data_IF_920895354922
#
_entry.id   IF_920895354922
#
_cell.length_a   1.000
_cell.length_b   1.000
_cell.length_c   1.000
_cell.angle_alpha   90.00
_cell.angle_beta   90.00
_cell.angle_gamma   90.00
#
_symmetry.space_group_name_H-M   'P 1'
#
loop_
_entity.id
_entity.type
_entity.pdbx_description
1 polymer ?
#
# COMPACT_ATOMS: atom_id res chain seq x y z
N UNK A 1 -19.24 -18.76 15.94
CA UNK A 1 -18.45 -18.15 15.13
C UNK A 1 -19.05 -16.78 14.32
N UNK A 2 -19.59 -16.09 14.53
CA UNK A 2 -20.40 -14.58 13.71
C UNK A 2 -20.05 -13.67 15.27
N UNK A 3 -20.55 -13.86 16.11
CA UNK A 3 -19.77 -13.46 17.13
C UNK A 3 -17.74 -13.30 17.16
N UNK A 4 -17.34 -14.34 17.16
CA UNK A 4 -16.28 -14.26 17.04
C UNK A 4 -15.10 -13.21 15.82
N UNK A 5 -16.13 -13.49 14.71
CA UNK A 5 -15.37 -12.39 13.90
C UNK A 5 -15.96 -10.85 14.16
N UNK A 6 -17.16 -10.45 14.84
CA UNK A 6 -17.38 -9.51 15.56
C UNK A 6 -16.46 -8.61 16.10
N UNK A 7 -16.05 -9.85 17.09
CA UNK A 7 -15.27 -9.42 18.44
C UNK A 7 -13.51 -9.19 17.82
N UNK A 8 -13.48 -9.68 16.50
CA UNK A 8 -11.91 -9.83 15.89
C UNK A 8 -12.35 -8.51 15.47
N UNK A 9 -13.30 -8.09 14.68
CA UNK A 9 -13.02 -6.99 14.01
C UNK A 9 -12.94 -5.45 14.99
N UNK A 10 -13.74 -5.53 15.89
CA UNK A 10 -14.06 -4.89 16.93
C UNK A 10 -12.21 -4.41 17.40
N UNK A 11 -11.66 -5.56 17.98
CA UNK A 11 -10.40 -5.42 18.45
C UNK A 11 -9.25 -4.97 17.42
N UNK A 12 -9.53 -5.47 15.61
CA UNK A 12 -8.45 -5.11 14.55
C UNK A 12 -8.94 -3.06 14.69
N UNK A 13 -10.09 -3.47 14.84
CA UNK A 13 -10.39 -1.75 14.66
C UNK A 13 -9.33 -1.01 15.95
N UNK A 14 -9.41 -1.41 16.72
CA UNK A 14 -8.96 -0.59 18.09
C UNK A 14 -7.21 -0.93 17.98
N UNK A 15 -6.85 -1.78 17.75
CA UNK A 15 -5.47 -2.09 17.75
C UNK A 15 -4.94 -1.05 16.03
N UNK A 16 -5.82 -1.54 14.97
CA UNK A 16 -5.43 0.16 13.95
C UNK A 16 -5.65 1.58 14.46
N UNK A 17 -6.42 2.15 15.11
CA UNK A 17 -6.16 3.61 15.74
C UNK A 17 -5.33 3.87 16.57
N UNK A 18 -4.67 2.83 17.50
CA UNK A 18 -3.35 3.05 18.04
C UNK A 18 -2.09 2.77 17.12
N UNK A 19 -1.37 1.71 15.95
CA UNK A 19 -0.92 1.67 15.44
C UNK A 19 -0.52 2.77 14.90
N UNK A 20 -1.81 3.51 13.81
CA UNK A 20 -1.39 4.35 12.58
C UNK A 20 -0.55 5.48 12.66
N UNK A 21 -0.46 5.90 13.58
CA UNK A 21 0.39 7.57 14.03
C UNK A 21 2.05 7.16 13.34
N UNK A 22 1.85 5.77 13.87
CA UNK A 22 3.29 5.13 13.64
C UNK A 22 3.86 4.51 12.76
N UNK A 23 2.94 3.67 11.48
CA UNK A 23 2.74 2.87 10.64
C UNK A 23 2.08 3.64 9.14
N UNK A 24 1.14 4.55 9.62
CA UNK A 24 1.21 5.09 8.57
C UNK A 24 2.24 5.31 6.96
N UNK A 25 1.95 5.63 5.67
CA UNK A 25 2.99 6.50 5.34
C UNK A 25 2.94 7.75 5.29
N UNK A 26 2.27 8.17 5.91
CA UNK A 26 2.54 9.70 6.33
C UNK A 26 3.29 9.75 7.62
N UNK A 27 3.40 8.68 8.92
CA UNK A 27 4.24 8.67 10.01
C UNK A 27 5.54 9.36 9.75
N UNK A 28 5.91 10.13 10.98
CA UNK A 28 7.50 10.56 10.94
C UNK A 28 8.64 9.65 11.23
N UNK A 29 7.49 8.33 11.45
CA UNK A 29 8.68 7.13 11.25
C UNK A 29 8.96 6.58 9.59
N UNK A 30 8.15 7.36 8.73
CA UNK A 30 8.21 6.50 7.10
C UNK A 30 9.07 7.44 6.68
N UNK A 31 8.42 8.87 6.70
CA UNK A 31 8.87 10.24 5.63
C UNK A 31 9.40 10.99 6.76
N UNK A 32 10.27 11.83 6.55
CA UNK A 32 10.88 13.38 6.77
C UNK A 32 9.73 14.16 6.51
N UNK A 33 9.57 15.90 7.17
CA UNK A 33 9.11 16.30 7.10
C UNK A 33 8.52 16.71 5.95
N UNK A 34 9.67 17.44 4.81
CA UNK A 34 10.11 17.81 3.96
C UNK A 34 9.20 16.82 3.06
N UNK A 35 9.39 15.26 2.97
CA UNK A 35 9.22 14.67 2.06
C UNK A 35 7.45 13.82 1.87
N UNK A 36 7.02 14.23 3.54
CA UNK A 36 5.75 14.58 3.50
C UNK A 36 4.87 15.62 3.14
N UNK A 37 5.26 16.77 3.98
CA UNK A 37 4.60 17.84 3.16
C UNK A 37 4.51 17.96 1.62
N UNK A 38 5.42 17.26 0.33
CA UNK A 38 6.05 16.80 -0.50
C UNK A 38 4.53 15.76 -1.10
N UNK A 39 4.52 14.77 -0.19
CA UNK A 39 3.48 13.83 -1.11
C UNK A 39 1.80 14.21 -0.62
N UNK A 40 2.11 14.88 0.35
CA UNK A 40 0.16 16.00 0.87
C UNK A 40 0.15 16.85 -0.02
N UNK A 41 1.24 17.60 -0.72
CA UNK A 41 1.12 18.89 -1.55
C UNK A 41 0.76 18.12 -3.01
N UNK A 42 1.01 17.18 -3.67
CA UNK A 42 0.84 16.87 -4.92
C UNK A 42 0.73 15.41 -5.06
N UNK A 43 -0.55 14.96 -5.62
CA UNK A 43 -1.41 13.67 -6.04
C UNK A 43 -0.20 13.45 -6.97
N UNK A 44 0.67 13.94 -7.77
CA UNK A 44 1.71 13.02 -8.45
C UNK A 44 2.94 12.46 -7.88
N UNK A 45 2.73 12.54 -6.94
CA UNK A 45 4.06 12.24 -5.85
C UNK A 45 3.00 11.12 -5.47
N UNK A 46 1.99 10.88 -4.72
CA UNK A 46 1.30 9.76 -4.42
C UNK A 46 1.29 8.60 -5.65
N UNK A 47 0.90 8.96 -6.68
CA UNK A 47 1.16 8.29 -8.45
C UNK A 47 2.73 7.10 -7.94
N UNK A 48 3.36 8.70 -8.26
CA UNK A 48 5.06 7.43 -8.54
C UNK A 48 5.33 6.93 -6.57
N UNK A 49 5.29 7.40 -6.15
CA UNK A 49 5.38 6.30 -4.85
C UNK A 49 4.81 5.39 -4.66
N UNK A 50 3.24 5.18 -5.14
CA UNK A 50 2.61 3.82 -5.50
C UNK A 50 3.34 2.73 -6.41
N UNK A 51 3.52 3.75 -7.43
CA UNK A 51 4.37 2.83 -8.47
C UNK A 51 5.71 2.02 -8.29
N UNK A 52 6.39 2.91 -7.34
CA UNK A 52 7.53 2.80 -6.11
C UNK A 52 7.77 1.80 -5.46
N UNK A 53 6.87 1.42 -4.89
CA UNK A 53 6.71 0.37 -3.89
C UNK A 53 6.46 -1.21 -4.63
N UNK A 54 7.56 -1.56 -4.78
CA UNK A 54 7.95 -2.68 -5.09
C UNK A 54 9.53 -3.16 -4.78
N UNK A 55 9.71 -4.08 -3.98
CA UNK A 55 10.81 -5.31 -4.02
C UNK A 55 11.96 -3.78 -3.37
N UNK A 56 11.75 -3.23 -2.38
CA UNK A 56 12.26 -1.71 -1.71
C UNK A 56 11.59 -1.79 -0.20
N UNK A 57 12.10 -1.06 0.88
CA UNK A 57 11.40 -0.77 1.96
C UNK A 57 10.21 0.02 1.51
N UNK A 58 8.82 0.54 2.15
CA UNK A 58 8.05 1.26 2.31
C UNK A 58 8.93 2.67 1.77
N UNK A 59 9.56 3.26 3.19
CA UNK A 59 9.87 4.51 3.27
C UNK A 59 11.08 4.92 2.13
N UNK A 60 11.44 3.42 1.26
CA UNK A 60 12.41 4.30 0.04
C UNK A 60 11.43 4.32 -1.03
N UNK A 61 10.28 3.95 -1.34
CA UNK A 61 9.27 3.68 -2.24
C UNK A 61 8.84 5.19 -2.40
N UNK A 62 8.41 5.69 -1.08
CA UNK A 62 7.48 6.59 -0.55
C UNK A 62 8.44 8.20 -0.83
N UNK A 63 9.33 8.02 -0.41
CA UNK A 63 10.42 9.44 -0.51
C UNK A 63 10.71 9.67 -1.86
N UNK A 64 11.00 8.41 -2.85
CA UNK A 64 11.24 8.73 -4.00
C UNK A 64 10.92 10.19 -4.99
N UNK A 65 9.29 9.92 -4.95
CA UNK A 65 8.87 11.05 -5.64
C UNK A 65 9.30 12.42 -5.37
N UNK A 66 9.86 12.89 -3.70
CA UNK A 66 10.46 14.04 -3.30
C UNK A 66 12.08 14.85 -4.36
N UNK A 67 12.74 13.03 -4.12
CA UNK A 67 14.01 13.49 -4.67
C UNK A 67 14.47 13.40 -6.06
N UNK A 68 12.80 12.74 -6.35
CA UNK A 68 12.91 12.66 -8.22
C UNK A 68 13.10 14.43 -8.63
N UNK A 69 11.71 14.94 -7.49
CA UNK A 69 11.40 16.18 -7.80
C UNK A 69 12.72 17.46 -7.52
N UNK A 70 13.43 17.10 -6.22
CA UNK A 70 14.66 17.86 -6.74
C UNK A 70 15.64 17.25 -7.63
N UNK A 71 15.96 16.13 -7.86
CA UNK A 71 16.83 16.32 -9.30
C UNK A 71 16.55 16.76 -10.59
N UNK A 72 15.14 17.18 -10.95
CA UNK A 72 14.41 17.38 -11.88
C UNK A 72 14.43 19.23 -12.06
N UNK A 73 14.42 19.48 -10.34
CA UNK A 73 14.23 20.67 -10.77
C UNK A 73 12.90 21.57 -10.39
N UNK A 74 11.57 20.39 -11.06
CA UNK A 74 10.51 20.21 -11.15
C UNK A 74 9.47 19.05 -10.67
N UNK A 75 8.43 18.88 -10.69
CA UNK A 75 7.53 18.20 -10.47
C UNK A 75 6.11 17.86 -11.39
N UNK A 76 6.57 18.95 -12.84
CA UNK A 76 5.01 18.73 -13.50
C UNK A 76 5.26 18.18 -14.57
N UNK A 77 4.22 17.28 -14.41
CA UNK A 77 3.96 15.78 -15.53
C UNK A 77 3.66 16.50 -17.22
N UNK A 78 3.40 17.65 -17.26
CA UNK A 78 3.52 18.04 -18.65
C UNK A 78 4.95 18.19 -19.22
N UNK A 79 6.06 19.10 -18.27
CA UNK A 79 6.97 19.26 -18.42
C UNK A 79 7.92 17.91 -18.48
N UNK A 80 7.87 16.95 -17.29
CA UNK A 80 8.22 15.27 -17.80
C UNK A 80 8.18 14.90 -19.31
N UNK A 81 6.98 14.95 -19.65
CA UNK A 81 6.58 14.22 -20.67
C UNK A 81 6.99 14.58 -21.90
N UNK A 82 7.20 16.04 -22.08
CA UNK A 82 7.94 16.84 -23.04
C UNK A 82 9.56 17.01 -23.13
N UNK A 83 10.13 17.29 -21.93
CA UNK A 83 11.69 17.32 -21.77
C UNK A 83 12.49 15.97 -21.45
N UNK A 84 11.71 14.48 -20.91
CA UNK A 84 12.38 13.26 -20.40
C UNK A 84 12.00 12.52 -21.51
N UNK A 85 13.23 11.48 -20.91
CA UNK A 85 13.16 10.07 -21.63
C UNK A 85 13.16 9.22 -20.59
N UNK A 86 12.85 7.92 -21.48
CA UNK A 86 13.16 6.64 -20.42
C UNK A 86 14.58 6.65 -19.84
N UNK A 87 15.49 6.97 -21.02
CA UNK A 87 17.43 6.62 -20.38
C UNK A 87 17.38 8.00 -19.67
N UNK A 88 17.05 9.02 -19.26
CA UNK A 88 17.17 10.46 -18.92
C UNK A 88 16.74 10.23 -17.39
N UNK A 89 15.74 9.60 -17.04
CA UNK A 89 14.95 9.32 -15.96
C UNK A 89 15.82 8.28 -15.49
N UNK A 90 16.18 6.97 -16.34
CA UNK A 90 16.78 6.31 -15.48
C UNK A 90 18.42 6.80 -14.85
N UNK A 91 18.48 7.61 -15.63
CA UNK A 91 20.31 8.25 -15.38
C UNK A 91 19.88 9.33 -13.84
N UNK A 92 18.64 9.66 -13.93
CA UNK A 92 18.24 10.73 -12.51
C UNK A 92 18.26 9.34 -11.52
N UNK A 93 17.47 8.58 -11.88
CA UNK A 93 17.19 7.69 -10.62
C UNK A 93 18.78 6.73 -10.16
N UNK A 94 19.60 6.38 -11.42
CA UNK A 94 20.93 5.64 -10.95
C UNK A 94 21.62 6.33 -10.24
N UNK A 95 21.62 7.92 -9.84
CA UNK A 95 22.33 8.88 -9.50
C UNK A 95 22.52 8.75 -8.34
N UNK A 96 23.49 8.29 -7.70
CA UNK A 96 24.19 8.34 -6.16
C UNK A 96 24.22 8.95 -5.10
N UNK A 97 23.37 8.76 -4.24
CA UNK A 97 22.43 7.68 -3.74
C UNK A 97 21.75 7.42 -4.66
N UNK A 98 21.31 6.47 -5.22
CA UNK A 98 20.44 5.71 -6.38
C UNK A 98 18.75 5.67 -5.40
N UNK A 99 17.89 6.26 -6.43
CA UNK A 99 16.31 6.52 -5.66
C UNK A 99 15.69 5.15 -5.52
N UNK A 100 15.91 4.16 -6.48
CA UNK A 100 15.44 2.75 -6.82
C UNK A 100 16.52 1.54 -6.98
N UNK A 101 16.01 0.31 -6.18
CA UNK A 101 16.94 -0.45 -6.68
C UNK A 101 16.76 -0.92 -7.78
N UNK A 102 15.87 -0.83 -9.21
CA UNK A 102 15.94 -0.72 -10.62
C UNK A 102 15.40 -0.03 -11.15
N UNK A 103 16.54 0.80 -11.63
CA UNK A 103 16.48 2.32 -12.21
C UNK A 103 15.49 1.93 -13.54
N UNK A 104 16.17 1.57 -14.68
CA UNK A 104 15.45 1.23 -15.91
C UNK A 104 14.38 0.77 -15.81
N UNK A 105 13.41 0.06 -14.77
CA UNK A 105 11.90 -0.38 -14.67
C UNK A 105 11.58 0.78 -14.06
N UNK A 106 11.77 1.36 -13.00
CA UNK A 106 11.51 2.44 -12.86
C UNK A 106 10.83 3.79 -13.49
N UNK A 107 12.19 4.00 -14.21
CA UNK A 107 11.80 4.97 -15.31
C UNK A 107 11.01 4.92 -16.48
N UNK A 108 11.06 3.42 -16.67
CA UNK A 108 9.74 3.38 -17.63
C UNK A 108 8.33 2.78 -16.91
N UNK A 109 8.59 2.80 -16.01
CA UNK A 109 6.89 2.88 -15.09
C UNK A 109 6.31 4.35 -15.21
N UNK A 110 7.45 5.03 -14.61
CA UNK A 110 7.05 6.67 -14.64
C UNK A 110 6.88 7.39 -15.98
N UNK A 111 7.84 7.21 -16.76
CA UNK A 111 7.49 7.69 -17.66
C UNK A 111 6.01 6.90 -18.34
N UNK A 112 5.42 5.66 -18.16
CA UNK A 112 4.37 5.59 -19.08
C UNK A 112 3.60 6.51 -18.30
N UNK A 113 3.52 6.27 -16.88
CA UNK A 113 2.40 6.98 -16.23
C UNK A 113 2.02 8.41 -16.31
N UNK A 114 3.06 8.94 -16.18
CA UNK A 114 3.26 10.15 -16.49
C UNK A 114 2.38 10.75 -18.25
N UNK A 115 3.15 9.72 -18.79
CA UNK A 115 2.45 10.24 -20.47
C UNK A 115 0.92 9.92 -19.98
N UNK A 116 0.30 8.92 -19.71
CA UNK A 116 -1.11 8.75 -19.46
C UNK A 116 -1.62 9.86 -18.87
N UNK A 117 -1.50 10.39 -17.65
CA UNK A 117 -1.86 11.21 -17.14
C UNK A 117 -2.02 12.32 -17.74
N UNK A 118 -0.92 12.61 -18.08
CA UNK A 118 -1.40 13.81 -19.69
C UNK A 118 -1.74 13.64 -20.39
N UNK A 119 -2.09 12.31 -21.22
CA UNK A 119 -3.24 12.63 -22.60
C UNK A 119 -4.51 11.70 -21.79
N UNK A 120 -4.67 11.54 -20.58
CA UNK A 120 -5.68 10.89 -20.78
C UNK A 120 -6.67 11.15 -19.15
N UNK A 121 -5.62 11.93 -18.53
CA UNK A 121 -6.49 12.57 -17.16
C UNK A 121 -6.52 13.88 -16.87
N UNK A 122 -6.02 14.63 -18.37
CA UNK A 122 -6.33 16.01 -18.36
C UNK A 122 -4.60 16.65 -17.59
N UNK A 123 -4.13 16.11 -17.41
CA UNK A 123 -2.57 15.81 -16.37
C UNK A 123 -2.72 16.58 -15.08
N UNK A 124 -4.01 15.83 -14.83
CA UNK A 124 -4.05 16.01 -12.87
C UNK A 124 -4.31 14.44 -12.57
N UNK A 125 -3.93 13.99 -11.03
CA UNK A 125 -3.78 12.63 -11.12
C UNK A 125 -5.03 12.23 -9.96
N UNK A 126 -5.55 13.57 -9.44
CA UNK A 126 -6.91 13.55 -9.07
C UNK A 126 -8.09 12.99 -9.92
N UNK A 127 -7.97 13.22 -11.23
CA UNK A 127 -9.06 12.43 -11.98
C UNK A 127 -8.78 11.17 -12.15
N UNK A 128 -8.47 10.64 -11.43
CA UNK A 128 -8.09 8.90 -11.20
C UNK A 128 -9.17 8.58 -9.88
N UNK A 129 -9.74 9.03 -9.24
CA UNK A 129 -10.94 9.50 -8.40
C UNK A 129 -11.54 10.15 -7.78
N UNK A 130 -11.72 11.40 -9.04
CA UNK A 130 -12.15 12.51 -8.42
C UNK A 130 -14.13 12.77 -8.61
N UNK A 131 -14.30 11.74 -9.81
CA UNK A 131 -15.89 12.41 -10.55
C UNK A 131 -16.40 11.12 -9.87
N UNK A 132 -17.05 11.09 -8.50
CA UNK A 132 -18.03 10.44 -8.01
C UNK A 132 -18.17 8.57 -8.24
N UNK A 133 -16.61 8.18 -8.07
CA UNK A 133 -15.79 6.90 -8.46
C UNK A 133 -16.32 6.29 -7.38
N UNK A 134 -16.74 5.01 -6.71
CA UNK A 134 -16.65 3.79 -6.16
C UNK A 134 -14.97 2.93 -6.46
N UNK A 135 -14.95 2.53 -4.95
CA UNK A 135 -13.65 2.22 -4.96
C UNK A 135 -13.10 1.07 -6.11
N UNK A 136 -14.23 0.28 -6.60
CA UNK A 136 -14.05 -0.78 -7.33
C UNK A 136 -13.56 -0.37 -8.68
N UNK A 137 -14.25 1.38 -9.27
CA UNK A 137 -13.16 1.72 -10.11
C UNK A 137 -12.21 2.24 -10.67
N UNK A 138 -11.96 3.09 -9.06
CA UNK A 138 -10.75 3.57 -8.79
C UNK A 138 -9.29 2.48 -8.74
N UNK A 139 -9.99 1.23 -8.29
CA UNK A 139 -8.77 -0.10 -8.42
C UNK A 139 -8.92 -0.34 -9.48
N UNK A 140 -9.80 -0.14 -10.94
CA UNK A 140 -9.39 -0.61 -12.16
C UNK A 140 -8.60 0.25 -12.77
N UNK A 141 -9.03 1.21 -12.42
CA UNK A 141 -8.01 2.74 -13.37
C UNK A 141 -6.46 2.80 -12.72
N UNK A 142 -6.67 2.59 -11.30
CA UNK A 142 -4.98 2.43 -10.80
C UNK A 142 -4.58 0.90 -11.49
N UNK A 143 -5.21 -0.04 -11.98
CA UNK A 143 -4.51 -1.35 -12.25
C UNK A 143 -4.24 -1.17 -13.95
N UNK A 144 -4.22 0.03 -14.57
CA UNK A 144 -3.83 0.67 -15.89
C UNK A 144 -2.57 0.88 -15.96
N UNK A 145 -2.23 1.23 -14.56
CA UNK A 145 -0.34 1.99 -14.72
C UNK A 145 0.36 0.84 -14.87
N UNK A 146 1.60 0.99 -15.94
CA UNK A 146 2.73 -0.19 -15.77
C UNK A 146 3.32 -0.16 -13.66
N UNK A 147 3.68 -1.55 -13.62
CA UNK A 147 3.89 -1.61 -12.17
C UNK A 147 2.94 -1.89 -11.13
N UNK A 148 1.46 -1.35 -11.65
CA UNK A 148 0.78 -1.23 -10.14
C UNK A 148 -0.10 -2.79 -10.94
N UNK A 149 0.33 -3.37 -9.70
CA UNK A 149 -0.84 -4.99 -10.38
C UNK A 149 -1.93 -4.57 -9.15
N UNK A 150 -3.23 -5.26 -9.56
CA UNK A 150 -4.59 -5.59 -8.46
C UNK A 150 -4.20 -5.36 -7.01
N UNK A 151 -3.11 -6.25 -6.39
CA UNK A 151 -2.76 -6.15 -5.25
C UNK A 151 -2.42 -4.76 -4.65
N UNK A 152 -1.50 -3.48 -5.80
CA UNK A 152 -1.30 -2.83 -5.65
C UNK A 152 -2.04 -1.82 -5.61
N UNK A 153 -3.16 -1.87 -6.89
CA UNK A 153 -4.09 -0.85 -6.46
C UNK A 153 -4.64 -1.09 -5.75
N UNK A 154 -5.27 -2.01 -4.68
CA UNK A 154 -6.31 -2.12 -3.88
C UNK A 154 -5.40 -1.76 -2.75
N UNK A 155 -3.99 -1.64 -2.61
CA UNK A 155 -3.15 -0.58 -1.35
C UNK A 155 -3.36 0.13 -1.64
N UNK A 156 -3.31 0.90 -3.09
CA UNK A 156 -3.40 2.41 -3.25
C UNK A 156 -4.79 3.26 -3.64
N UNK A 157 -5.73 2.37 -3.19
CA UNK A 157 -7.20 2.86 -3.03
C UNK A 157 -7.49 2.62 -1.33
N UNK A 158 -7.15 2.04 -1.04
CA UNK A 158 -7.12 1.47 0.69
C UNK A 158 -6.22 2.98 1.20
N UNK A 159 -5.20 3.44 0.89
CA UNK A 159 -4.30 4.39 1.50
C UNK A 159 -4.70 5.84 0.95
N UNK A 160 -5.66 5.73 0.25
CA UNK A 160 -6.11 7.35 -0.82
C UNK A 160 -7.18 7.49 0.37
N UNK A 161 -8.39 6.14 0.80
CA UNK A 161 -9.03 6.46 1.79
C UNK A 161 -8.64 6.77 3.26
N UNK A 162 -7.32 6.13 4.15
CA UNK A 162 -6.87 6.00 4.89
C UNK A 162 -5.96 7.23 5.13
N UNK A 163 -5.11 7.20 4.85
CA UNK A 163 -3.84 8.15 4.93
C UNK A 163 -4.17 9.34 3.97
N UNK A 164 -5.18 9.85 3.45
CA UNK A 164 -5.37 10.99 2.24
C UNK A 164 -7.21 11.46 2.58
N UNK A 165 -7.75 11.19 3.58
CA UNK A 165 -8.79 10.96 3.68
C UNK A 165 -9.76 11.32 2.60
N UNK A 166 -9.55 10.73 1.41
CA UNK A 166 -10.20 9.90 0.11
C UNK A 166 -11.90 9.77 1.06
N UNK A 167 -13.19 10.38 -0.04
CA UNK A 167 -14.03 9.31 0.47
C UNK A 167 -14.39 8.76 -1.11
N UNK A 168 -14.96 7.63 -0.74
CA UNK A 168 -14.54 6.47 -1.55
C UNK A 168 -16.18 5.87 -1.33
N UNK A 169 -16.92 5.25 -2.33
CA UNK A 169 -18.05 4.45 -2.09
C UNK A 169 -17.70 2.83 -2.31
N UNK A 170 -18.26 2.35 -1.55
CA UNK A 170 -18.40 0.69 -1.79
C UNK A 170 -16.87 -0.34 -1.61
N UNK A 171 -16.74 0.48 -0.33
CA UNK A 171 -15.41 -0.14 0.38
C UNK A 171 -14.71 -1.19 0.52
N UNK A 172 -16.08 -2.16 0.66
CA UNK A 172 -16.44 -3.68 -0.02
C UNK A 172 -15.15 -4.61 -0.72
N UNK A 173 -15.01 -3.92 -1.57
CA UNK A 173 -14.29 -4.04 -2.92
C UNK A 173 -12.82 -4.73 -2.70
N UNK A 174 -12.35 -3.38 -1.60
CA UNK A 174 -10.93 -3.05 -0.91
C UNK A 174 -10.73 -4.33 -0.46
N UNK A 175 -9.49 -5.32 -0.96
CA UNK A 175 -9.30 -6.70 -0.19
C UNK A 175 -8.30 -6.14 0.91
N UNK A 176 -7.85 -7.03 1.69
CA UNK A 176 -6.56 -7.33 2.42
C UNK A 176 -5.85 -7.63 1.80
N UNK A 177 -4.82 -7.01 1.93
CA UNK A 177 -3.49 -7.01 0.98
C UNK A 177 -2.81 -8.40 1.08
N UNK A 178 -2.81 -8.99 0.59
CA UNK A 178 -2.28 -10.51 0.40
C UNK A 178 -0.58 -10.30 0.50
N UNK A 179 -0.16 -10.53 1.48
CA UNK A 179 1.08 -10.57 1.77
C UNK A 179 2.35 -11.61 2.61
N UNK A 180 2.93 -11.42 2.93
CA UNK A 180 3.42 -12.66 3.87
C UNK A 180 3.36 -12.88 5.23
N UNK A 181 3.19 -11.46 5.74
CA UNK A 181 3.09 -11.41 7.42
C UNK A 181 1.59 -11.76 7.11
N UNK A 182 0.27 -11.33 6.26
CA UNK A 182 -1.31 -11.38 6.24
C UNK A 182 -1.46 -12.97 6.19
N UNK A 183 -0.52 -13.86 5.27
CA UNK A 183 -0.56 -15.57 5.00
C UNK A 183 -0.30 -16.15 6.28
N UNK A 184 0.80 -15.51 7.04
CA UNK A 184 1.04 -16.84 7.98
C UNK A 184 0.37 -16.32 9.36
N UNK A 185 -0.31 -15.10 9.31
CA UNK A 185 -1.07 -15.18 10.23
C UNK A 185 -2.29 -15.51 10.34
N UNK A 186 -2.75 -15.55 9.26
CA UNK A 186 -4.09 -15.98 8.57
C UNK A 186 -4.31 -17.65 9.44
N UNK A 187 -3.19 -18.67 8.79
CA UNK A 187 -2.46 -19.94 8.94
C UNK A 187 -2.48 -20.04 10.14
N UNK A 188 -2.28 -18.98 11.30
CA UNK A 188 -1.51 -19.63 12.69
C UNK A 188 -2.55 -19.37 13.65
N UNK A 189 -3.46 -17.91 13.40
CA UNK A 189 -4.82 -17.85 13.73
C UNK A 189 -5.77 -18.98 13.42
N UNK A 190 -5.75 -19.78 12.52
CA UNK A 190 -6.64 -20.69 12.35
C UNK A 190 -7.95 -20.42 11.60
N UNK A 191 -7.95 -19.08 11.06
CA UNK A 191 -8.85 -18.08 9.88
C UNK A 191 -9.27 -18.84 8.83
N UNK A 192 -8.00 -19.81 8.07
CA UNK A 192 -7.60 -20.43 7.60
C UNK A 192 -7.06 -21.52 7.21
N UNK A 193 -7.37 -22.59 6.87
CA UNK A 193 -6.37 -23.98 6.77
C UNK A 193 -5.58 -23.71 4.82
N UNK A 194 -5.85 -23.08 3.99
CA UNK A 194 -5.36 -22.72 2.62
C UNK A 194 -4.41 -21.07 2.86
N UNK A 195 -3.26 -21.52 2.06
CA UNK A 195 -2.19 -20.53 1.87
C UNK A 195 -2.63 -20.15 0.31
N UNK A 196 -3.70 -19.44 0.05
CA UNK A 196 -3.88 -18.68 -1.21
C UNK A 196 -4.62 -17.46 -1.13
N UNK A 197 -4.49 -16.39 -2.11
CA UNK A 197 -5.36 -15.47 -1.87
C UNK A 197 -6.50 -15.39 -2.01
N UNK A 198 -7.31 -16.49 -2.59
CA UNK A 198 -8.61 -16.62 -2.44
C UNK A 198 -9.11 -16.81 -0.82
N UNK A 199 -8.58 -17.94 -0.20
CA UNK A 199 -9.15 -18.20 1.11
C UNK A 199 -8.97 -17.58 2.02
N UNK A 200 -7.75 -16.53 1.92
CA UNK A 200 -7.08 -15.85 2.74
C UNK A 200 -8.26 -14.42 2.77
N UNK A 201 -8.65 -13.57 1.35
CA UNK A 201 -9.53 -12.52 1.35
C UNK A 201 -10.95 -13.17 1.70
N UNK A 202 -11.40 -14.13 1.32
CA UNK A 202 -12.95 -15.05 1.84
C UNK A 202 -13.27 -14.87 3.52
N UNK A 203 -11.59 -15.12 3.95
CA UNK A 203 -11.61 -15.36 5.87
C UNK A 203 -11.95 -13.64 5.83
N UNK A 204 -11.40 -12.63 5.08
CA UNK A 204 -11.25 -11.21 5.66
C UNK A 204 -12.28 -10.99 5.56
N UNK A 205 -13.26 -10.87 4.41
CA UNK A 205 -14.13 -10.67 4.53
C UNK A 205 -15.39 -11.22 5.27
N UNK A 206 -14.79 -12.12 6.19
CA UNK A 206 -16.34 -12.83 6.91
C UNK A 206 -15.72 -12.15 8.07
N UNK A 207 -14.46 -11.25 8.34
CA UNK A 207 -14.00 -10.50 9.93
C UNK A 207 -14.95 -8.85 9.72
N UNK A 208 -14.74 -8.58 8.53
CA UNK A 208 -15.00 -7.14 7.93
C UNK A 208 -15.64 -7.16 6.25
N UNK A 209 -16.79 -7.08 6.64
CA UNK A 209 -17.38 -7.31 5.15
C UNK A 209 -17.65 -5.73 4.20
N UNK A 210 -17.83 -4.78 5.14
CA UNK A 210 -18.37 -3.67 4.14
C UNK A 210 -16.91 -2.93 4.10
N UNK A 211 -15.67 -3.12 4.70
CA UNK A 211 -14.52 -2.87 4.39
C UNK A 211 -13.17 -3.84 4.66
N UNK A 212 -12.91 -5.28 3.90
CA UNK A 212 -12.10 -5.99 4.29
C UNK A 212 -10.58 -5.24 4.28
N UNK A 213 -10.26 -4.46 3.43
CA UNK A 213 -9.04 -3.48 3.33
C UNK A 213 -8.39 -3.18 4.74
N UNK A 214 -9.43 -2.61 5.51
CA UNK A 214 -9.29 -1.94 6.85
C UNK A 214 -8.36 -3.25 8.21
N UNK A 215 -8.37 -4.33 7.63
CA UNK A 215 -7.71 -5.14 8.15
C UNK A 215 -6.36 -5.28 8.09
N UNK A 216 -5.89 -4.50 6.65
CA UNK A 216 -4.32 -4.37 6.51
C UNK A 216 -3.30 -4.48 7.01
N UNK A 217 -3.53 -3.15 8.25
CA UNK A 217 -2.59 -2.82 9.08
C UNK A 217 -2.73 -2.97 10.25
N UNK A 218 -3.62 -3.52 11.02
CA UNK A 218 -3.35 -3.90 12.26
C UNK A 218 -2.95 -5.41 12.12
N UNK A 219 -3.28 -6.55 11.19
CA UNK A 219 -2.58 -7.47 10.86
C UNK A 219 -1.12 -7.57 10.60
N UNK A 220 -1.07 -6.26 9.33
CA UNK A 220 0.82 -5.91 9.36
C UNK A 220 1.53 -5.93 10.27
N UNK A 221 1.29 -4.79 11.02
CA UNK A 221 1.88 -4.72 12.39
C UNK A 221 1.97 -5.91 12.97
N UNK A 222 1.37 -6.45 13.30
CA UNK A 222 1.26 -8.05 14.16
C UNK A 222 1.79 -9.18 13.61
N UNK A 223 2.06 -8.64 12.58
CA UNK A 223 2.68 -10.06 11.39
C UNK A 223 4.53 -9.12 11.39
N UNK A 224 4.52 -8.20 11.98
CA UNK A 224 6.01 -7.51 11.78
C UNK A 224 6.53 -7.88 13.11
N UNK A 225 5.80 -7.04 14.02
CA UNK A 225 6.01 -6.71 15.29
C UNK A 225 5.89 -8.11 16.34
N UNK A 226 4.90 -8.86 16.09
CA UNK A 226 4.81 -10.19 17.19
C UNK A 226 4.84 -11.47 16.64
N UNK A 227 3.97 -11.61 15.26
CA UNK A 227 3.88 -13.08 14.95
C UNK A 227 4.96 -13.20 13.74
N UNK A 228 5.99 -12.76 14.36
CA UNK A 228 7.19 -13.60 13.39
C UNK A 228 7.51 -15.34 12.78
N UNK A 229 8.31 -15.19 11.90
CA UNK A 229 8.78 -16.79 11.90
C UNK A 229 8.91 -17.72 11.98
N UNK A 230 10.34 -17.12 13.11
CA UNK A 230 10.84 -17.67 13.88
C UNK A 230 10.71 -17.16 15.71
N UNK A 231 10.42 -17.96 16.71
CA UNK A 231 10.04 -16.83 17.73
C UNK A 231 9.13 -16.02 18.09
N UNK A 232 8.00 -16.18 17.64
CA UNK A 232 6.67 -15.47 17.82
C UNK A 232 6.67 -15.10 19.35
N UNK A 233 6.30 -13.58 19.41
CA UNK A 233 5.94 -13.09 20.56
C UNK A 233 3.69 -13.14 21.39
N UNK A 234 3.83 -14.39 21.05
CA UNK A 234 2.39 -14.81 21.38
C UNK A 234 2.26 -14.01 22.81
N UNK A 235 2.43 -13.67 23.69
CA UNK A 235 1.65 -13.02 24.67
C UNK A 235 1.86 -11.84 24.80
N UNK A 236 3.05 -10.87 23.80
CA UNK A 236 2.15 -9.37 23.92
C UNK A 236 1.35 -9.27 22.61
N UNK A 237 1.20 -10.13 22.29
CA UNK A 237 0.15 -10.10 20.64
C UNK A 237 -0.94 -9.44 21.03
N UNK A 238 -1.24 -8.72 20.20
CA UNK A 238 -2.93 -8.03 20.36
C UNK A 238 -3.81 -8.64 19.55
N UNK A 239 -3.54 -9.73 19.36
CA UNK A 239 -4.81 -10.64 18.84
C UNK A 239 -4.28 -12.25 19.43
N UNK A 240 -3.72 -12.21 20.92
CA UNK A 240 -3.33 -13.66 21.39
C UNK A 240 -4.85 -14.23 21.34
N UNK A 241 -5.44 -13.76 22.12
CA UNK A 241 -6.85 -13.93 22.42
C UNK A 241 -8.17 -14.76 21.69
N UNK A 242 -7.66 -14.64 20.34
CA UNK A 242 -8.10 -14.76 18.67
C UNK A 242 -7.72 -15.79 17.90
N UNK A 243 -6.19 -16.50 18.51
CA UNK A 243 -5.46 -17.13 17.82
C UNK A 243 -5.32 -18.05 18.31
N UNK A 244 -5.33 -19.29 17.44
CA UNK A 244 -5.38 -20.97 17.69
C UNK A 244 -3.95 -21.24 17.32
N UNK A 245 -2.94 -20.45 17.35
CA UNK A 245 -1.63 -20.38 18.11
C UNK A 245 -0.86 -21.52 17.21
N UNK A 246 -1.14 -21.98 15.81
CA UNK A 246 -0.82 -23.05 14.92
C UNK A 246 0.94 -22.71 14.40
N UNK A 247 1.62 -22.38 15.60
CA UNK A 247 2.92 -21.81 15.47
C UNK A 247 3.91 -22.44 14.11
N UNK A 248 3.70 -23.75 14.12
CA UNK A 248 4.61 -24.72 13.14
C UNK A 248 4.21 -23.96 11.86
N UNK A 249 3.00 -23.51 11.38
CA UNK A 249 2.70 -23.03 10.12
C UNK A 249 3.24 -21.87 9.83
N UNK A 250 3.80 -21.59 9.00
CA UNK A 250 3.99 -20.02 7.59
C UNK A 250 5.31 -19.84 8.61
N UNK A 251 6.07 -20.93 8.86
CA UNK A 251 7.66 -20.69 9.45
C UNK A 251 8.20 -20.07 8.28
N UNK A 252 8.28 -20.53 7.05
CA UNK A 252 8.81 -20.76 5.59
C UNK A 252 8.23 -19.24 5.15
N UNK A 253 7.44 -18.73 5.64
CA UNK A 253 7.06 -17.14 4.70
C UNK A 253 7.24 -16.16 5.75
#
# INVERSE_FOLDING_TARGET
MEKYYEQLNAKCKEVAKEVIKDNSILSDNMLKREEKEFLLSDWNAFLIGLISDQSVKAEIAWRLPYYLSKRLGHFDFCRIAEEETVESLETIIKEKPALHRYPRKMAEYIFFAVNKIVKEYNSDVENIWKNDLNAEQVVAKLEEFKGISHKKAALGTLLLVRDFGVTLENLYCIDIAYDVHIRRIFLRMGLTDKDNIKDVTASARKICNEFPGCLTLPFWVVGREYCRPANPKCDECYLSQFCMKKIELGKDL
#
